data_IF_956452918000
#
_entry.id   IF_956452918000
#
_cell.length_a   1.000
_cell.length_b   1.000
_cell.length_c   1.000
_cell.angle_alpha   90.00
_cell.angle_beta   90.00
_cell.angle_gamma   90.00
#
_symmetry.space_group_name_H-M   'P 1'
#
loop_
_entity.id
_entity.type
_entity.pdbx_description
1 polymer ?
#
# COMPACT_ATOMS: atom_id res chain seq x y z
N UNK A 1 3.27 17.14 -8.30
CA UNK A 1 2.52 16.46 -7.79
C UNK A 1 0.93 17.31 -8.64
N UNK A 2 0.75 15.58 -9.28
CA UNK A 2 0.80 14.11 -8.65
C UNK A 2 2.06 13.75 -9.52
N UNK A 3 2.71 12.91 -8.74
CA UNK A 3 4.28 12.24 -9.00
C UNK A 3 3.77 11.37 -10.84
N UNK A 4 2.33 11.14 -11.13
CA UNK A 4 2.55 10.49 -12.74
C UNK A 4 2.01 11.70 -13.56
N UNK A 5 2.20 13.25 -13.81
CA UNK A 5 2.07 13.65 -14.62
C UNK A 5 3.37 14.40 -15.07
N UNK A 6 3.95 13.78 -16.15
CA UNK A 6 5.26 14.31 -17.18
C UNK A 6 5.08 15.82 -17.72
N UNK A 7 4.30 16.93 -17.24
CA UNK A 7 4.14 17.90 -17.96
C UNK A 7 5.47 18.68 -17.37
N UNK A 8 5.67 19.60 -18.12
CA UNK A 8 6.82 20.61 -18.35
C UNK A 8 6.55 21.47 -17.15
N UNK A 9 5.74 21.65 -16.47
CA UNK A 9 5.14 22.60 -15.70
C UNK A 9 5.13 21.60 -13.98
N UNK A 10 5.67 20.47 -14.14
CA UNK A 10 6.01 19.59 -13.00
C UNK A 10 7.08 18.92 -13.75
N UNK A 11 8.19 19.44 -13.52
CA UNK A 11 10.00 18.98 -13.43
C UNK A 11 9.92 18.23 -12.12
N UNK A 12 10.74 17.27 -12.91
CA UNK A 12 11.87 16.34 -11.53
C UNK A 12 12.25 17.25 -10.56
N UNK A 13 11.68 16.64 -9.46
CA UNK A 13 12.85 17.08 -7.78
C UNK A 13 14.16 17.13 -8.14
N UNK A 14 14.71 15.75 -8.28
CA UNK A 14 15.86 15.41 -8.62
C UNK A 14 15.93 14.68 -10.00
N UNK A 15 16.21 15.76 -11.09
CA UNK A 15 16.28 14.96 -12.74
C UNK A 15 17.64 14.29 -13.11
N UNK A 16 18.56 14.60 -12.35
CA UNK A 16 20.37 13.98 -12.24
C UNK A 16 19.65 11.88 -11.40
N UNK A 17 19.11 12.21 -10.91
CA UNK A 17 18.70 10.79 -10.21
C UNK A 17 17.62 9.85 -11.39
N UNK A 18 16.63 11.00 -11.64
CA UNK A 18 15.56 10.62 -12.48
C UNK A 18 16.30 9.55 -14.00
N UNK A 19 17.22 10.50 -14.05
CA UNK A 19 18.06 9.85 -15.51
C UNK A 19 18.99 8.90 -14.95
N UNK A 20 20.13 8.68 -14.07
CA UNK A 20 20.66 7.47 -13.59
C UNK A 20 19.97 6.98 -13.62
N UNK A 21 18.70 6.40 -13.41
CA UNK A 21 17.92 5.34 -12.52
C UNK A 21 17.21 4.96 -13.92
N UNK A 22 17.02 5.77 -14.85
CA UNK A 22 16.52 5.31 -16.37
C UNK A 22 17.90 4.77 -17.08
N UNK A 23 19.17 5.17 -16.82
CA UNK A 23 20.19 4.67 -17.54
C UNK A 23 20.37 3.11 -16.88
N UNK A 24 20.32 3.15 -15.51
CA UNK A 24 20.44 1.75 -14.82
C UNK A 24 19.46 1.15 -15.25
N UNK A 25 18.21 1.32 -15.52
CA UNK A 25 16.83 0.60 -15.97
C UNK A 25 17.18 -0.10 -17.31
N UNK A 26 17.68 0.73 -18.18
CA UNK A 26 18.14 0.48 -19.72
C UNK A 26 19.00 -0.89 -19.36
N UNK A 27 20.25 -0.27 -18.76
CA UNK A 27 21.48 -1.19 -18.99
C UNK A 27 21.04 -2.73 -18.25
N UNK A 28 20.24 -3.29 -17.34
CA UNK A 28 19.76 -3.79 -16.46
C UNK A 28 18.74 -4.64 -17.73
N UNK A 29 18.72 -4.12 -19.35
CA UNK A 29 18.31 -5.19 -20.27
C UNK A 29 16.09 -4.52 -19.38
N UNK A 30 15.83 -3.71 -19.18
CA UNK A 30 15.00 -3.66 -18.49
C UNK A 30 14.35 -3.98 -17.06
N UNK A 31 14.71 -4.51 -16.41
CA UNK A 31 14.50 -5.78 -15.43
C UNK A 31 14.08 -4.54 -14.24
N UNK A 32 12.28 -4.87 -13.83
CA UNK A 32 11.68 -4.09 -13.17
C UNK A 32 12.37 -4.39 -11.48
N UNK A 33 12.27 -5.79 -11.58
CA UNK A 33 12.42 -6.32 -9.62
C UNK A 33 13.87 -5.38 -9.72
N UNK A 34 14.86 -5.48 -10.49
CA UNK A 34 16.05 -4.89 -10.46
C UNK A 34 16.14 -3.61 -9.88
N UNK A 35 15.43 -2.88 -10.44
CA UNK A 35 15.06 -1.39 -10.40
C UNK A 35 14.53 -1.14 -8.75
N UNK A 36 13.58 -1.88 -8.36
CA UNK A 36 12.75 -1.76 -7.68
C UNK A 36 13.96 -2.06 -6.41
N UNK A 37 14.99 -3.47 -6.44
CA UNK A 37 15.95 -3.56 -5.42
C UNK A 37 16.59 -2.52 -5.49
N UNK A 38 17.12 -1.92 -6.22
CA UNK A 38 18.36 -0.56 -6.51
C UNK A 38 17.80 0.36 -5.44
N UNK A 39 16.08 0.97 -6.11
CA UNK A 39 15.57 2.30 -4.79
C UNK A 39 15.57 1.45 -3.59
N UNK A 40 15.06 0.34 -3.09
CA UNK A 40 14.12 0.06 -1.88
C UNK A 40 15.78 -0.37 -1.07
N UNK A 41 16.77 -0.70 -1.91
CA UNK A 41 18.01 -1.31 -0.91
C UNK A 41 18.84 0.74 -0.53
N UNK A 42 18.25 1.04 -1.43
CA UNK A 42 18.82 2.55 -1.38
C UNK A 42 19.06 3.33 0.35
N UNK A 43 20.27 4.03 0.68
CA UNK A 43 20.33 4.90 1.80
C UNK A 43 19.04 5.94 1.77
N UNK A 44 18.73 6.56 1.06
CA UNK A 44 17.35 7.65 0.80
C UNK A 44 16.37 6.65 1.27
N UNK A 45 16.39 5.89 0.60
CA UNK A 45 14.69 5.06 0.82
C UNK A 45 14.58 4.18 2.37
N UNK A 46 15.77 3.82 2.69
CA UNK A 46 15.92 3.63 4.48
C UNK A 46 16.07 4.48 5.47
N UNK A 47 16.03 5.73 4.92
CA UNK A 47 15.94 7.12 6.11
C UNK A 47 15.11 6.56 7.20
N UNK A 48 15.63 7.41 8.49
CA UNK A 48 14.44 7.34 9.39
C UNK A 48 13.07 8.04 8.89
N UNK A 49 12.41 7.45 9.52
CA UNK A 49 10.98 8.69 9.34
C UNK A 49 10.71 9.76 10.53
N UNK A 50 11.49 9.85 11.56
CA UNK A 50 11.72 10.48 12.67
C UNK A 50 12.35 11.93 12.38
N UNK A 51 11.90 12.82 12.20
CA UNK A 51 12.24 14.71 11.94
C UNK A 51 13.63 14.76 12.49
N UNK A 52 14.75 15.71 12.27
CA UNK A 52 15.66 15.94 12.93
C UNK A 52 15.60 17.70 13.27
N UNK A 53 16.17 18.64 13.85
CA UNK A 53 15.71 19.69 13.62
C UNK A 53 15.90 20.32 12.33
N UNK A 54 16.83 20.02 11.42
CA UNK A 54 16.96 20.70 10.06
C UNK A 54 16.30 19.92 9.21
N UNK A 55 15.32 19.00 9.03
CA UNK A 55 14.41 17.94 8.08
C UNK A 55 13.10 18.24 8.26
N UNK A 56 12.79 18.35 9.47
CA UNK A 56 11.28 18.45 9.96
C UNK A 56 10.12 19.06 8.91
N UNK A 57 10.68 19.79 8.08
CA UNK A 57 9.66 20.88 7.28
C UNK A 57 10.03 20.63 5.34
N UNK A 58 11.04 19.21 5.68
CA UNK A 58 11.02 19.18 3.94
C UNK A 58 10.09 17.79 4.00
N UNK A 59 9.94 18.13 2.13
CA UNK A 59 8.80 17.59 1.79
C UNK A 59 9.04 16.64 0.21
N UNK A 60 10.20 17.32 0.00
CA UNK A 60 10.78 17.51 -1.46
C UNK A 60 12.09 16.63 -1.89
N UNK A 61 12.85 17.05 -0.73
CA UNK A 61 14.54 16.57 -1.03
C UNK A 61 14.38 15.15 -0.51
N UNK A 62 13.41 14.52 0.55
CA UNK A 62 13.72 13.05 0.59
C UNK A 62 15.15 12.95 1.57
N UNK A 63 14.87 14.35 2.55
CA UNK A 63 16.06 14.02 3.57
C UNK A 63 15.85 13.26 4.87
N UNK A 64 14.75 12.47 4.60
CA UNK A 64 14.13 11.86 5.60
C UNK A 64 13.04 10.86 5.12
N UNK A 65 12.83 9.79 5.63
CA UNK A 65 11.45 8.80 4.97
C UNK A 65 10.48 9.42 5.01
N UNK A 66 9.23 10.00 4.20
CA UNK A 66 7.78 10.16 4.69
C UNK A 66 6.97 8.75 4.37
N UNK A 67 6.62 9.11 6.04
CA UNK A 67 5.70 7.58 5.54
C UNK A 67 4.44 7.74 4.97
N UNK A 68 3.91 7.02 4.30
CA UNK A 68 3.18 6.92 3.25
C UNK A 68 1.99 5.90 3.43
N UNK A 69 0.31 6.48 3.92
CA UNK A 69 -0.38 5.20 4.15
C UNK A 69 -0.54 4.54 2.95
N UNK A 70 -0.60 3.15 3.55
CA UNK A 70 -0.76 1.76 2.71
C UNK A 70 -2.65 2.17 2.11
N UNK A 71 -2.10 1.62 0.33
CA UNK A 71 -3.48 1.60 -0.54
C UNK A 71 -4.75 0.33 0.29
N UNK A 72 -5.76 0.86 -0.03
CA UNK A 72 -6.71 0.16 0.61
C UNK A 72 -6.38 -1.48 0.02
N UNK A 73 -5.97 -1.87 -0.93
CA UNK A 73 -5.48 -3.40 -1.59
C UNK A 73 -4.83 -4.02 -1.03
N UNK A 74 -3.48 -3.27 -0.49
CA UNK A 74 -2.05 -3.65 0.20
C UNK A 74 -2.58 -3.84 1.83
N UNK A 75 -2.92 -3.05 2.59
CA UNK A 75 -3.38 -3.03 3.79
C UNK A 75 -4.55 -3.97 4.32
N UNK A 76 -5.81 -4.24 3.34
CA UNK A 76 -6.45 -5.15 3.22
C UNK A 76 -5.93 -6.66 3.18
N UNK A 77 -4.79 -6.75 1.97
CA UNK A 77 -4.12 -8.27 2.06
C UNK A 77 -3.14 -8.22 3.04
N UNK A 78 -2.23 -7.48 3.75
CA UNK A 78 -1.24 -7.60 4.90
C UNK A 78 -2.44 -7.90 5.91
N UNK A 79 -3.84 -7.29 6.22
CA UNK A 79 -4.57 -8.16 7.32
C UNK A 79 -5.08 -9.09 7.22
N UNK A 80 -5.36 -9.56 5.62
CA UNK A 80 -5.57 -11.18 5.76
C UNK A 80 -4.01 -11.81 6.18
N UNK A 81 -3.32 -11.89 5.21
CA UNK A 81 -1.75 -12.28 5.90
C UNK A 81 -1.45 -12.46 7.11
N UNK A 82 -1.72 -11.29 7.50
CA UNK A 82 -1.77 -11.06 9.70
C UNK A 82 -2.79 -12.76 9.61
N UNK A 83 -3.98 -12.33 9.69
CA UNK A 83 -4.81 -12.99 10.34
C UNK A 83 -4.61 -14.24 9.94
N UNK A 84 -4.24 -14.86 8.86
CA UNK A 84 -4.20 -16.25 8.23
C UNK A 84 -5.59 -16.61 7.68
N UNK A 85 -6.34 -15.69 7.18
CA UNK A 85 -7.60 -15.40 6.21
C UNK A 85 -7.72 -15.51 5.05
N UNK A 86 -8.37 -16.26 4.00
CA UNK A 86 -8.42 -15.65 2.53
C UNK A 86 -9.22 -15.36 2.31
N UNK A 87 -9.11 -13.90 1.32
CA UNK A 87 -10.17 -12.92 0.57
C UNK A 87 -10.81 -13.77 0.13
N UNK A 88 -12.56 -13.29 -0.50
CA UNK A 88 -13.54 -14.03 -1.23
C UNK A 88 -13.89 -13.12 -1.82
N UNK A 89 -13.86 -12.83 -2.89
CA UNK A 89 -14.55 -11.34 -3.94
C UNK A 89 -15.27 -12.76 -4.89
N UNK A 90 -16.34 -12.48 -4.82
CA UNK A 90 -17.61 -13.05 -5.95
C UNK A 90 -17.47 -12.61 -7.34
N UNK A 91 -17.29 -14.65 -7.84
CA UNK A 91 -16.72 -14.19 -9.30
C UNK A 91 -15.46 -14.48 -9.53
N UNK A 92 -14.93 -14.60 -8.10
CA UNK A 92 -12.70 -14.92 -8.38
C UNK A 92 -12.54 -16.21 -7.83
N UNK A 93 -11.13 -16.99 -7.57
CA UNK A 93 -10.79 -17.48 -7.24
C UNK A 93 -11.12 -17.21 -5.86
N UNK A 94 -11.14 -18.19 -4.86
CA UNK A 94 -10.86 -18.19 -3.23
C UNK A 94 -9.43 -17.48 -2.78
N UNK A 95 -9.14 -16.71 -2.32
CA UNK A 95 -7.84 -16.31 -1.96
C UNK A 95 -7.08 -15.14 -2.80
N UNK A 96 -7.69 -14.75 -3.90
CA UNK A 96 -7.52 -13.96 -5.00
C UNK A 96 -7.17 -12.30 -3.85
N UNK A 97 -6.03 -12.01 -4.01
CA UNK A 97 -5.31 -10.56 -3.34
C UNK A 97 -6.24 -9.22 -3.73
N UNK A 98 -6.40 -8.44 -3.04
CA UNK A 98 -7.57 -7.37 -3.88
C UNK A 98 -6.34 -6.42 -4.21
N UNK A 99 -4.72 -6.61 -4.35
CA UNK A 99 -4.25 -6.02 -5.29
C UNK A 99 -4.48 -6.49 -6.78
N UNK A 100 -4.98 -7.73 -7.25
CA UNK A 100 -4.96 -8.58 -8.32
C UNK A 100 -6.34 -8.41 -8.76
N UNK A 101 -7.37 -7.59 -7.88
CA UNK A 101 -8.45 -7.41 -8.70
C UNK A 101 -8.55 -6.69 -9.74
N UNK A 102 -9.55 -6.76 -10.80
CA UNK A 102 -9.47 -6.68 -12.58
C UNK A 102 -9.86 -5.28 -12.22
N UNK A 103 -10.73 -4.50 -11.81
CA UNK A 103 -11.42 -3.16 -11.50
C UNK A 103 -12.22 -3.03 -10.64
N UNK A 104 -13.11 -1.72 -10.03
CA UNK A 104 -13.55 -0.94 -9.14
C UNK A 104 -14.38 -1.78 -8.60
N UNK A 105 -15.47 -2.49 -9.64
CA UNK A 105 -16.80 -3.21 -9.42
C UNK A 105 -16.66 -4.19 -8.00
N UNK A 106 -15.52 -4.92 -7.70
CA UNK A 106 -15.20 -5.65 -6.58
C UNK A 106 -15.32 -4.62 -5.38
N UNK A 107 -15.71 -3.49 -5.30
CA UNK A 107 -15.67 -2.40 -4.44
C UNK A 107 -16.90 -2.74 -3.35
N UNK A 108 -18.08 -2.75 -4.02
CA UNK A 108 -19.29 -2.81 -3.69
C UNK A 108 -19.59 -4.17 -3.10
N UNK A 109 -18.49 -5.42 -3.21
CA UNK A 109 -18.57 -6.39 -2.72
C UNK A 109 -17.44 -6.34 -1.28
N UNK A 110 -17.37 -5.18 -1.12
CA UNK A 110 -16.58 -4.70 -0.03
C UNK A 110 -15.90 -3.99 0.28
N UNK A 111 -16.81 -3.35 1.19
CA UNK A 111 -16.96 -2.29 1.85
C UNK A 111 -15.61 -1.62 3.07
N UNK A 112 -14.50 -2.67 3.22
CA UNK A 112 -13.90 -2.02 3.77
C UNK A 112 -12.62 -1.41 2.73
N UNK A 113 -12.81 -1.67 1.34
CA UNK A 113 -11.71 -1.12 0.28
C UNK A 113 -12.50 0.19 -0.46
N UNK A 114 -13.77 0.53 -0.25
CA UNK A 114 -14.34 1.84 -0.09
C UNK A 114 -13.96 3.04 0.89
N UNK A 115 -14.45 2.30 2.12
CA UNK A 115 -13.75 3.14 3.27
C UNK A 115 -12.24 3.27 3.42
N UNK A 116 -11.03 2.47 2.83
CA UNK A 116 -10.13 2.96 2.88
C UNK A 116 -9.40 3.12 1.73
N UNK A 117 -10.21 3.95 0.95
CA UNK A 117 -10.18 4.49 -0.39
C UNK A 117 -9.42 4.89 -1.71
N UNK A 118 -10.06 3.15 -1.86
CA UNK A 118 -9.66 2.88 -3.41
C UNK A 118 -10.94 3.14 -3.70
N UNK A 119 -10.84 4.05 -5.19
CA UNK A 119 -11.68 4.60 -6.10
C UNK A 119 -12.50 4.04 -6.65
N UNK A 120 -13.93 4.59 -6.34
CA UNK A 120 -15.17 3.92 -7.03
C UNK A 120 -15.52 4.18 -8.75
N UNK A 121 -14.96 4.66 -9.17
CA UNK A 121 -14.84 4.77 -10.54
C UNK A 121 -14.43 3.96 -11.23
N UNK A 122 -14.69 3.81 -12.64
CA UNK A 122 -13.41 3.05 -14.06
C UNK A 122 -12.53 3.61 -14.12
N UNK A 123 -11.91 4.88 -13.40
CA UNK A 123 -10.58 5.34 -13.70
C UNK A 123 -9.50 4.56 -12.90
N UNK A 124 -8.60 4.20 -13.17
CA UNK A 124 -7.47 3.94 -12.62
C UNK A 124 -6.43 4.81 -12.20
N UNK A 125 -6.98 6.27 -12.25
CA UNK A 125 -6.12 7.09 -11.91
C UNK A 125 -5.70 7.07 -10.19
N UNK A 126 -4.68 6.89 -9.70
CA UNK A 126 -4.10 7.11 -8.26
C UNK A 126 -4.41 8.63 -7.73
N UNK A 127 -4.92 9.80 -8.80
CA UNK A 127 -5.56 10.97 -8.00
C UNK A 127 -6.64 10.96 -7.41
N UNK A 128 -7.12 9.95 -7.67
CA UNK A 128 -9.01 9.86 -7.02
C UNK A 128 -8.86 9.10 -5.78
N UNK A 129 -8.00 8.52 -5.56
CA UNK A 129 -7.08 7.81 -4.40
C UNK A 129 -7.79 8.60 -2.93
N UNK A 130 -8.62 8.55 -1.88
CA UNK A 130 -8.14 9.09 -0.52
C UNK A 130 -7.58 8.48 0.29
N UNK A 131 -6.63 9.54 0.43
CA UNK A 131 -5.23 9.38 1.31
C UNK A 131 -5.25 10.05 3.13
N UNK A 132 -6.43 10.73 3.12
CA UNK A 132 -7.13 11.14 4.61
C UNK A 132 -7.50 10.27 5.64
N UNK A 133 -6.90 10.58 6.71
CA UNK A 133 -7.50 9.91 8.00
C UNK A 133 -9.03 10.15 8.16
N UNK A 134 -10.06 9.15 8.44
CA UNK A 134 -10.83 9.50 8.28
C UNK A 134 -11.29 8.31 9.79
N UNK A 135 -12.73 8.90 10.70
CA UNK A 135 -13.02 8.43 11.39
C UNK A 135 -14.15 7.39 11.25
N UNK A 136 -14.02 6.92 9.83
CA UNK A 136 -14.79 5.51 9.45
C UNK A 136 -13.96 4.95 9.49
N UNK A 137 -12.82 5.02 8.84
CA UNK A 137 -11.63 4.32 8.96
C UNK A 137 -11.40 3.63 10.43
N UNK A 138 -11.17 4.44 11.39
CA UNK A 138 -10.79 3.73 12.29
C UNK A 138 -11.79 2.97 13.07
N UNK A 139 -13.19 3.47 12.93
CA UNK A 139 -14.34 2.88 13.30
C UNK A 139 -14.68 1.48 12.59
N UNK A 140 -14.56 1.15 11.43
CA UNK A 140 -14.57 -0.02 10.83
C UNK A 140 -13.11 -0.56 11.41
N UNK A 141 -11.92 -0.77 11.74
CA UNK A 141 -11.20 -1.30 11.63
C UNK A 141 -11.27 -1.77 13.47
N UNK A 142 -12.21 -0.91 14.18
CA UNK A 142 -12.77 -1.54 16.04
C UNK A 142 -13.72 -2.51 15.73
N UNK A 143 -14.78 -2.03 14.55
CA UNK A 143 -16.20 -2.91 15.08
C UNK A 143 -17.08 -3.56 13.83
N UNK A 144 -15.95 -3.82 12.48
CA UNK A 144 -16.31 -4.53 11.57
C UNK A 144 -16.17 -5.52 11.51
N UNK A 145 -18.32 -6.74 11.38
CA UNK A 145 -18.32 -7.50 11.58
C UNK A 145 -17.06 -8.93 11.22
N UNK A 146 -17.01 -8.44 9.79
CA UNK A 146 -16.14 -9.67 9.19
C UNK A 146 -14.52 -9.51 9.74
N UNK A 147 -13.66 -8.33 10.53
CA UNK A 147 -12.71 -8.20 11.16
C UNK A 147 -12.68 -9.23 11.86
N UNK A 148 -13.73 -9.28 12.78
CA UNK A 148 -14.19 -10.14 14.50
C UNK A 148 -14.35 -11.29 13.72
N UNK A 149 -14.97 -11.49 12.82
CA UNK A 149 -15.39 -13.27 13.01
C UNK A 149 -13.80 -13.70 12.33
N UNK A 150 -13.12 -12.77 11.44
CA UNK A 150 -12.00 -13.15 10.88
C UNK A 150 -10.79 -13.60 11.79
N UNK A 151 -10.98 -12.50 12.89
CA UNK A 151 -9.45 -12.67 13.99
C UNK A 151 -10.23 -13.95 15.09
N UNK A 152 -11.71 -14.22 15.18
CA UNK A 152 -12.16 -15.58 15.78
C UNK A 152 -12.33 -16.51 15.24
N UNK A 153 -11.61 -16.72 13.92
CA UNK A 153 -11.62 -17.81 12.95
C UNK A 153 -10.97 -18.82 13.38
N UNK A 154 -11.10 -20.47 13.93
CA UNK A 154 -10.11 -21.54 14.36
C UNK A 154 -9.28 -22.06 13.93
N UNK A 155 -8.88 -21.46 12.32
CA UNK A 155 -7.78 -21.83 11.44
C UNK A 155 -7.10 -20.04 11.60
N UNK A 156 -7.28 -19.42 12.25
CA UNK A 156 -6.54 -18.14 12.02
C UNK A 156 -5.37 -17.97 13.24
N UNK A 157 -4.37 -16.61 13.00
CA UNK A 157 -3.15 -16.59 13.69
C UNK A 157 -3.60 -16.76 15.05
N UNK A 158 -4.81 -16.26 15.86
CA UNK A 158 -5.20 -16.42 17.14
C UNK A 158 -5.39 -17.57 17.87
N UNK A 159 -6.48 -17.96 17.15
CA UNK A 159 -6.00 -20.02 17.50
C UNK A 159 -5.34 -20.93 17.60
N UNK A 160 -4.25 -20.60 16.58
CA UNK A 160 -2.80 -20.94 16.28
C UNK A 160 -2.14 -21.05 17.71
N UNK A 161 -2.10 -19.67 17.42
CA UNK A 161 -1.16 -19.01 19.09
C UNK A 161 -1.97 -19.33 20.37
N UNK A 162 -2.78 -19.56 20.68
CA UNK A 162 -3.83 -20.29 21.58
C UNK A 162 -3.35 -21.43 22.12
N UNK A 163 -3.24 -22.07 20.82
CA UNK A 163 -3.14 -23.77 21.02
C UNK A 163 -1.69 -23.93 20.96
N UNK A 164 -0.71 -23.15 20.93
CA UNK A 164 0.67 -23.31 21.07
C UNK A 164 1.14 -23.47 22.61
N UNK A 165 1.25 -24.34 23.18
CA UNK A 165 1.47 -24.36 24.31
C UNK A 165 3.25 -24.74 24.68
N UNK A 166 3.52 -23.91 24.02
CA UNK A 166 5.53 -24.27 23.76
C UNK A 166 6.22 -22.94 24.08
N UNK A 167 5.67 -22.09 24.60
CA UNK A 167 6.18 -20.73 25.16
C UNK A 167 5.51 -19.95 26.11
#
# INVERSE_FOLDING_TARGET
DPEDDFRSTNPATHPKLLDALADRFEQSGYDLKELVRVITTSTTYQLSSVPNEHNGRDKHYYSRFQPKRLTAEVLFDSLNDLILTRSNFGGLPVGTRAVCLPDNSYNSANYFLSVFGRPDSSSACECERSQEASLAQSLHLFNAKNIHEQLAHKEGRAAKLAADKGR
#
